data_IF_706057288610
#
_entry.id   IF_706057288610
#
_cell.length_a   1.000
_cell.length_b   1.000
_cell.length_c   1.000
_cell.angle_alpha   90.00
_cell.angle_beta   90.00
_cell.angle_gamma   90.00
#
_symmetry.space_group_name_H-M   'P 1'
#
loop_
_entity.id
_entity.type
_entity.pdbx_description
1 polymer ?
#
# COMPACT_ATOMS: atom_id res chain seq x y z
N UNK A 1 35.63 -52.92 -34.08
CA UNK A 1 36.84 -52.23 -33.11
C UNK A 1 36.97 -50.77 -32.73
N UNK A 2 35.92 -50.34 -32.29
CA UNK A 2 35.85 -48.85 -32.61
C UNK A 2 36.51 -48.24 -30.99
N UNK A 3 37.27 -47.38 -31.80
CA UNK A 3 38.20 -46.36 -30.70
C UNK A 3 37.24 -45.18 -30.12
N UNK A 4 37.19 -45.11 -29.20
CA UNK A 4 36.22 -43.34 -28.49
C UNK A 4 37.89 -42.97 -27.96
N UNK A 5 38.08 -41.64 -28.29
CA UNK A 5 38.75 -40.58 -28.14
C UNK A 5 38.43 -39.82 -27.55
N UNK A 6 38.32 -39.48 -25.97
CA UNK A 6 37.35 -38.19 -25.50
C UNK A 6 39.03 -37.20 -25.01
N UNK A 7 38.67 -35.75 -25.79
CA UNK A 7 39.34 -34.74 -25.08
C UNK A 7 39.33 -33.79 -24.43
N UNK A 8 39.61 -33.97 -23.09
CA UNK A 8 39.16 -33.17 -21.94
C UNK A 8 39.98 -31.69 -22.11
N UNK A 9 39.42 -30.42 -22.60
CA UNK A 9 39.82 -29.20 -22.60
C UNK A 9 40.16 -28.49 -21.27
N UNK A 10 40.85 -28.45 -20.76
CA UNK A 10 41.54 -27.87 -18.86
C UNK A 10 41.51 -26.05 -19.84
N UNK A 11 40.20 -25.70 -19.28
CA UNK A 11 40.27 -24.18 -19.13
C UNK A 11 41.26 -23.25 -17.89
N UNK A 12 42.30 -22.61 -18.40
CA UNK A 12 42.99 -22.29 -16.74
C UNK A 12 42.20 -20.88 -17.02
N UNK A 13 41.50 -20.72 -16.00
CA UNK A 13 41.44 -18.76 -15.41
C UNK A 13 42.20 -18.76 -14.55
N UNK A 14 43.26 -17.34 -15.28
CA UNK A 14 43.80 -16.55 -14.13
C UNK A 14 42.98 -15.66 -13.46
N UNK A 15 42.60 -16.07 -12.03
CA UNK A 15 42.07 -14.77 -11.34
C UNK A 15 43.20 -14.26 -10.63
N UNK A 16 43.60 -12.79 -10.83
CA UNK A 16 44.43 -12.01 -9.78
C UNK A 16 43.80 -11.86 -8.53
N UNK A 17 44.57 -12.65 -7.57
CA UNK A 17 44.67 -12.78 -6.05
C UNK A 17 44.83 -11.26 -5.51
N UNK A 18 43.86 -10.44 -4.90
CA UNK A 18 43.98 -9.21 -4.00
C UNK A 18 44.26 -10.20 -2.72
N UNK A 19 45.22 -9.67 -1.84
CA UNK A 19 45.83 -10.04 -0.85
C UNK A 19 44.09 -9.66 0.27
N UNK A 20 42.98 -10.45 0.67
CA UNK A 20 42.41 -9.87 1.41
C UNK A 20 43.06 -9.71 2.96
N UNK A 21 43.24 -9.06 3.10
CA UNK A 21 44.23 -8.12 4.42
C UNK A 21 43.37 -8.74 5.44
N UNK A 22 44.41 -10.14 6.23
CA UNK A 22 43.48 -10.61 7.03
C UNK A 22 42.69 -9.36 8.23
N UNK A 23 41.94 -9.60 8.92
CA UNK A 23 41.68 -8.65 9.97
C UNK A 23 42.05 -8.76 11.27
N UNK A 24 42.22 -7.25 11.74
CA UNK A 24 42.91 -7.08 13.09
C UNK A 24 43.04 -8.41 13.99
N UNK A 25 41.96 -8.62 14.30
CA UNK A 25 42.23 -10.20 14.59
C UNK A 25 42.79 -11.36 14.21
N UNK A 26 43.44 -11.68 13.11
CA UNK A 26 44.31 -12.41 12.25
C UNK A 26 45.11 -11.94 12.89
N UNK A 27 45.71 -11.04 12.86
CA UNK A 27 47.03 -9.95 12.89
C UNK A 27 47.24 -10.60 14.37
N UNK A 28 46.40 -10.48 15.42
CA UNK A 28 46.85 -10.31 16.82
C UNK A 28 46.84 -12.29 17.09
N UNK A 29 46.29 -13.21 16.45
CA UNK A 29 45.81 -14.45 16.80
C UNK A 29 47.24 -14.76 15.76
N UNK A 30 48.36 -14.19 14.65
CA UNK A 30 49.78 -14.63 14.64
C UNK A 30 50.44 -14.10 15.33
N UNK A 31 50.31 -12.81 15.92
CA UNK A 31 51.44 -12.46 16.84
C UNK A 31 51.19 -13.25 18.11
N UNK A 32 50.22 -13.97 18.67
CA UNK A 32 49.86 -14.49 19.60
C UNK A 32 50.86 -15.93 19.71
N UNK A 33 50.90 -16.97 18.24
CA UNK A 33 51.17 -17.97 17.90
C UNK A 33 52.97 -17.23 18.02
N UNK A 34 52.81 -16.56 16.99
CA UNK A 34 54.87 -16.24 16.66
C UNK A 34 54.58 -16.37 18.88
N UNK A 35 54.17 -15.95 19.74
CA UNK A 35 54.28 -15.60 21.04
C UNK A 35 54.73 -16.82 21.88
N UNK A 36 53.94 -17.94 21.47
CA UNK A 36 54.15 -19.28 21.77
C UNK A 36 55.43 -19.82 21.28
N UNK A 37 55.68 -19.77 20.08
CA UNK A 37 56.42 -20.63 19.15
C UNK A 37 57.95 -20.21 20.15
N UNK A 38 57.87 -18.40 20.25
CA UNK A 38 59.15 -17.79 20.88
C UNK A 38 59.84 -18.58 22.15
N UNK A 39 58.36 -19.01 23.20
CA UNK A 39 58.05 -19.39 24.46
C UNK A 39 58.31 -21.24 24.18
N UNK A 40 58.06 -21.67 23.36
CA UNK A 40 57.97 -22.58 22.86
C UNK A 40 59.48 -22.89 22.97
N UNK A 41 60.97 -22.38 22.29
CA UNK A 41 62.73 -22.62 22.39
C UNK A 41 62.77 -22.53 23.24
N UNK A 42 62.29 -21.71 24.36
CA UNK A 42 63.01 -21.20 25.76
C UNK A 42 62.90 -21.95 26.71
N UNK A 43 63.80 -22.65 27.27
CA UNK A 43 64.18 -23.70 28.60
C UNK A 43 64.06 -22.81 29.76
N UNK A 44 62.88 -21.94 30.52
CA UNK A 44 63.25 -20.77 31.22
C UNK A 44 62.31 -20.81 32.23
N UNK A 45 62.04 -20.52 33.64
CA UNK A 45 61.08 -20.47 34.30
C UNK A 45 59.48 -19.65 33.96
N UNK A 46 60.00 -19.10 33.05
CA UNK A 46 59.16 -17.91 32.80
C UNK A 46 57.91 -19.04 31.66
N UNK A 47 58.26 -20.09 30.85
CA UNK A 47 57.82 -20.81 30.04
C UNK A 47 56.57 -20.93 30.30
N UNK A 48 56.23 -22.01 32.02
CA UNK A 48 54.58 -22.17 32.45
C UNK A 48 54.08 -21.65 32.23
N UNK A 49 53.93 -20.89 32.92
CA UNK A 49 53.23 -19.59 33.09
C UNK A 49 52.44 -18.73 32.06
N UNK A 50 53.74 -18.36 31.16
CA UNK A 50 53.55 -17.63 29.74
C UNK A 50 52.86 -18.35 28.52
N UNK A 51 52.86 -19.91 28.85
CA UNK A 51 52.07 -20.97 27.70
C UNK A 51 50.82 -21.17 28.20
N UNK A 52 50.86 -21.42 29.53
CA UNK A 52 49.09 -21.20 30.06
C UNK A 52 48.42 -19.81 29.53
N UNK A 53 48.69 -18.97 29.80
CA UNK A 53 48.40 -17.73 29.75
C UNK A 53 48.09 -16.91 27.88
N UNK A 54 49.46 -17.59 27.06
CA UNK A 54 49.12 -17.64 25.93
C UNK A 54 48.11 -18.23 25.03
N UNK A 55 47.97 -19.56 25.65
CA UNK A 55 46.53 -20.30 25.11
C UNK A 55 45.51 -19.91 25.28
N UNK A 56 45.83 -19.49 26.86
CA UNK A 56 44.19 -19.03 27.01
C UNK A 56 44.04 -17.98 26.16
N UNK A 57 44.84 -16.96 26.01
CA UNK A 57 44.54 -15.41 24.78
C UNK A 57 44.19 -16.30 23.63
N UNK A 58 44.74 -16.97 22.57
CA UNK A 58 44.76 -17.76 21.62
C UNK A 58 43.19 -18.57 21.65
N UNK A 59 42.75 -18.70 22.55
CA UNK A 59 41.45 -19.55 22.52
C UNK A 59 40.00 -18.45 22.92
N UNK A 60 40.34 -17.60 23.61
CA UNK A 60 39.52 -15.93 23.61
C UNK A 60 39.60 -15.74 22.30
N UNK A 61 40.71 -15.50 21.72
CA UNK A 61 40.46 -14.82 20.63
C UNK A 61 40.22 -15.96 19.05
N UNK A 62 39.70 -16.96 19.31
CA UNK A 62 39.38 -17.89 18.87
C UNK A 62 37.69 -17.89 18.74
N UNK A 63 37.54 -17.70 20.07
CA UNK A 63 35.62 -17.19 20.72
C UNK A 63 35.44 -16.35 20.05
N UNK A 64 35.80 -15.32 19.61
CA UNK A 64 35.31 -13.81 19.24
C UNK A 64 35.32 -12.88 20.63
N UNK A 65 35.92 -13.25 21.96
CA UNK A 65 36.18 -12.68 22.79
C UNK A 65 37.35 -12.01 23.01
N UNK A 66 37.75 -10.68 22.12
CA UNK A 66 38.35 -10.01 22.03
C UNK A 66 38.87 -9.05 23.47
N UNK A 67 37.74 -8.56 23.83
CA UNK A 67 37.86 -7.78 24.96
C UNK A 67 38.68 -8.51 26.11
N UNK A 68 37.90 -9.66 26.15
CA UNK A 68 38.79 -10.91 27.29
C UNK A 68 39.85 -10.76 27.26
N UNK A 69 40.37 -11.31 25.61
CA UNK A 69 41.57 -11.54 25.30
C UNK A 69 42.54 -10.11 25.30
N UNK A 70 42.29 -8.95 24.81
CA UNK A 70 42.80 -7.88 25.64
C UNK A 70 42.83 -7.83 27.00
N UNK A 71 42.39 -7.92 27.92
CA UNK A 71 42.25 -7.49 28.97
C UNK A 71 43.65 -8.79 29.70
N UNK A 72 43.66 -10.11 29.25
CA UNK A 72 44.08 -11.12 29.46
C UNK A 72 45.79 -10.82 29.01
N UNK A 73 45.85 -9.98 27.98
CA UNK A 73 47.22 -9.55 26.96
C UNK A 73 47.53 -8.13 28.53
N UNK A 74 47.23 -7.36 28.54
CA UNK A 74 47.73 -6.69 29.80
C UNK A 74 48.04 -7.17 31.18
N UNK A 75 47.25 -8.05 31.42
CA UNK A 75 47.64 -8.81 32.65
C UNK A 75 48.91 -9.45 32.55
N UNK A 76 49.52 -10.39 31.38
CA UNK A 76 50.48 -11.11 30.81
C UNK A 76 51.28 -10.25 31.04
N UNK A 77 51.30 -9.29 30.47
CA UNK A 77 52.23 -7.78 29.93
C UNK A 77 53.12 -7.39 31.05
N UNK A 78 52.20 -7.24 32.50
CA UNK A 78 52.47 -7.12 33.62
C UNK A 78 53.67 -8.06 34.35
N UNK A 79 53.00 -9.27 34.35
CA UNK A 79 53.72 -10.23 34.93
C UNK A 79 55.13 -10.84 33.85
N UNK A 80 55.24 -10.37 32.79
CA UNK A 80 56.52 -11.15 32.15
C UNK A 80 57.66 -10.01 32.14
N UNK A 81 58.47 -9.65 33.54
CA UNK A 81 59.62 -9.35 33.41
C UNK A 81 60.54 -9.90 33.62
N UNK A 82 60.42 -11.05 33.61
CA UNK A 82 61.79 -12.28 33.18
C UNK A 82 61.77 -13.00 32.29
N UNK A 83 60.73 -12.32 31.07
CA UNK A 83 60.86 -13.04 29.53
C UNK A 83 61.13 -12.67 28.33
N UNK A 84 61.77 -13.08 27.33
CA UNK A 84 62.25 -12.36 25.90
C UNK A 84 61.76 -11.25 25.06
N UNK A 85 62.30 -10.28 25.12
CA UNK A 85 61.65 -9.11 25.04
C UNK A 85 61.35 -8.93 23.50
N UNK A 86 61.53 -10.23 22.93
CA UNK A 86 60.28 -10.68 21.63
C UNK A 86 58.82 -10.82 22.42
N UNK A 87 58.80 -11.57 23.27
CA UNK A 87 57.22 -12.36 23.55
C UNK A 87 56.87 -10.47 23.85
N UNK A 88 57.48 -9.43 24.42
CA UNK A 88 56.83 -8.33 24.96
C UNK A 88 56.31 -7.34 23.44
N UNK A 89 57.41 -7.69 22.78
CA UNK A 89 56.57 -6.93 21.37
C UNK A 89 55.73 -7.23 20.50
N UNK A 90 55.66 -8.98 20.62
CA UNK A 90 54.02 -9.25 19.85
C UNK A 90 53.19 -9.27 20.74
N UNK A 91 52.90 -8.92 21.87
CA UNK A 91 51.92 -8.83 23.08
C UNK A 91 51.26 -7.24 22.58
N UNK A 92 52.36 -6.21 22.14
CA UNK A 92 52.45 -5.22 22.38
C UNK A 92 51.61 -4.95 20.79
N UNK A 93 52.17 -5.41 19.89
CA UNK A 93 51.45 -5.72 18.30
C UNK A 93 50.22 -6.36 18.78
N UNK A 94 49.69 -7.75 18.87
CA UNK A 94 48.33 -8.12 19.42
C UNK A 94 47.52 -7.05 20.26
N UNK A 95 48.02 -5.84 21.01
CA UNK A 95 47.37 -4.86 22.28
C UNK A 95 46.97 -4.14 20.67
N UNK A 96 47.61 -3.53 20.11
CA UNK A 96 47.73 -2.22 18.89
C UNK A 96 46.51 -2.87 18.29
N UNK A 97 46.70 -4.11 17.23
CA UNK A 97 45.51 -4.84 16.47
C UNK A 97 44.31 -4.82 16.92
N UNK A 98 44.14 -5.27 18.40
CA UNK A 98 43.08 -5.33 19.06
C UNK A 98 42.55 -4.08 19.38
N UNK A 99 42.86 -3.40 19.25
CA UNK A 99 42.26 -1.66 20.25
C UNK A 99 42.33 -0.99 18.54
N UNK A 100 42.86 -1.38 17.27
CA UNK A 100 42.38 -0.74 16.39
C UNK A 100 41.10 -0.99 15.68
N UNK A 101 40.62 -2.19 15.82
CA UNK A 101 39.34 -3.06 15.73
C UNK A 101 38.31 -2.65 16.52
N UNK A 102 38.37 -2.69 17.80
CA UNK A 102 37.65 -1.43 18.98
C UNK A 102 37.53 -0.13 18.61
N UNK A 103 38.15 0.82 18.18
CA UNK A 103 38.26 1.60 17.76
C UNK A 103 36.79 2.09 16.06
N UNK A 104 37.67 1.09 15.41
CA UNK A 104 36.79 1.01 14.09
C UNK A 104 35.27 0.53 14.47
N UNK A 105 35.58 -0.30 15.04
CA UNK A 105 33.71 -0.79 15.59
C UNK A 105 32.61 0.48 16.63
N UNK A 106 33.64 1.12 16.95
CA UNK A 106 32.70 2.23 18.02
C UNK A 106 32.97 3.56 16.73
N UNK A 107 33.50 3.87 16.02
CA UNK A 107 33.51 4.51 15.03
C UNK A 107 32.54 4.59 13.91
N UNK A 108 32.42 2.80 13.50
CA UNK A 108 30.80 2.87 13.05
C UNK A 108 29.91 2.99 13.21
N UNK A 109 30.10 2.61 14.88
CA UNK A 109 28.35 2.67 16.09
C UNK A 109 28.40 4.04 15.94
N UNK A 110 29.31 5.09 16.33
CA UNK A 110 29.03 6.34 15.86
C UNK A 110 28.45 7.00 15.18
N UNK A 111 28.67 6.84 13.36
CA UNK A 111 28.22 6.90 12.32
C UNK A 111 26.57 6.44 12.45
N UNK A 112 26.57 5.43 12.73
CA UNK A 112 25.19 5.03 12.44
C UNK A 112 24.61 5.49 13.31
N UNK A 113 24.32 5.90 14.36
CA UNK A 113 23.79 7.05 15.11
C UNK A 113 23.34 8.26 14.80
N UNK A 114 24.39 9.32 14.51
CA UNK A 114 24.51 10.33 13.39
C UNK A 114 23.18 9.83 12.08
N UNK A 115 23.23 8.92 11.76
CA UNK A 115 22.47 9.00 10.63
C UNK A 115 20.62 8.73 10.40
N UNK A 116 20.77 7.59 11.91
CA UNK A 116 19.26 7.21 12.29
C UNK A 116 18.78 9.22 13.02
N UNK A 117 19.59 9.79 13.76
CA UNK A 117 19.19 10.85 14.15
C UNK A 117 18.78 11.77 12.83
N UNK A 118 19.91 12.04 12.01
CA UNK A 118 19.45 12.73 10.76
C UNK A 118 18.68 12.21 9.89
N UNK A 119 17.77 10.96 9.95
CA UNK A 119 16.54 10.52 9.35
C UNK A 119 15.01 11.41 10.19
N UNK A 120 15.37 11.38 11.23
CA UNK A 120 13.98 11.94 12.43
C UNK A 120 13.90 13.40 11.87
N UNK A 121 15.09 14.24 11.81
CA UNK A 121 14.57 15.71 11.41
C UNK A 121 14.71 15.66 10.41
N UNK A 122 14.98 15.23 9.22
CA UNK A 122 14.12 15.13 7.61
C UNK A 122 12.47 15.52 7.64
N UNK A 123 12.09 14.50 8.82
CA UNK A 123 10.25 14.37 8.78
C UNK A 123 9.58 15.11 8.94
N UNK A 124 10.38 16.22 10.11
CA UNK A 124 9.33 17.57 10.40
C UNK A 124 9.12 18.66 9.81
N UNK A 125 9.99 19.04 8.87
CA UNK A 125 9.53 19.82 8.04
C UNK A 125 9.30 19.13 6.55
N UNK A 126 8.61 18.11 6.47
CA UNK A 126 7.23 18.04 5.95
C UNK A 126 6.21 18.14 7.04
N UNK A 127 6.14 18.99 7.51
CA UNK A 127 4.40 19.57 7.50
C UNK A 127 3.56 19.08 6.63
N UNK A 128 3.25 17.51 7.02
CA UNK A 128 1.77 17.72 5.65
C UNK A 128 0.88 18.64 5.62
N UNK A 129 0.63 19.61 4.60
CA UNK A 129 -0.23 19.99 4.21
C UNK A 129 -1.75 19.57 4.83
N UNK A 130 -2.23 20.12 5.96
CA UNK A 130 -3.49 19.09 6.60
C UNK A 130 -4.12 18.41 5.34
N UNK A 131 -4.11 17.28 5.20
CA UNK A 131 -5.21 16.58 3.89
C UNK A 131 -6.32 17.36 3.79
N UNK A 132 -6.40 18.11 2.82
CA UNK A 132 -7.95 18.95 3.13
C UNK A 132 -8.60 17.73 3.27
N UNK A 133 -9.64 18.34 4.27
CA UNK A 133 -10.96 17.29 4.85
C UNK A 133 -11.23 17.24 4.04
N UNK A 134 -11.88 15.49 3.64
CA UNK A 134 -12.42 14.90 2.68
C UNK A 134 -13.94 16.09 2.54
N UNK A 135 -13.98 16.69 1.51
CA UNK A 135 -15.40 17.58 1.29
C UNK A 135 -16.78 17.00 2.15
N UNK A 136 -17.40 17.58 2.99
CA UNK A 136 -18.27 17.20 4.01
C UNK A 136 -19.28 16.53 2.85
N UNK A 137 -19.40 14.75 3.10
CA UNK A 137 -20.10 14.35 2.25
C UNK A 137 -21.81 14.86 2.64
N UNK A 138 -22.77 15.14 1.68
CA UNK A 138 -23.62 15.59 1.45
C UNK A 138 -24.81 14.45 2.16
N UNK A 139 -25.37 14.29 3.32
CA UNK A 139 -26.42 13.68 3.22
C UNK A 139 -27.39 12.52 2.69
N UNK A 140 -27.68 13.65 1.98
CA UNK A 140 -28.79 12.65 1.01
C UNK A 140 -27.85 12.20 -0.70
N UNK A 141 -26.69 12.01 -0.55
CA UNK A 141 -26.09 11.68 -1.31
C UNK A 141 -25.13 10.23 -1.24
N UNK A 142 -25.37 9.23 -2.71
CA UNK A 142 -24.40 8.03 -2.34
C UNK A 142 -22.89 8.42 -2.53
N UNK A 143 -22.00 7.64 -1.88
CA UNK A 143 -21.07 7.61 -2.56
C UNK A 143 -19.96 6.35 -2.84
N UNK A 144 -18.90 5.96 -3.11
CA UNK A 144 -18.61 5.00 -3.66
C UNK A 144 -18.49 3.64 -2.88
N UNK A 145 -18.20 4.12 -1.66
CA UNK A 145 -18.11 3.25 -0.18
C UNK A 145 -19.25 2.36 0.46
N UNK A 146 -20.28 2.72 -0.22
CA UNK A 146 -21.80 2.62 0.28
C UNK A 146 -21.52 1.04 -0.72
N UNK A 147 -22.36 -0.12 -0.18
CA UNK A 147 -22.89 -1.23 -0.55
C UNK A 147 -23.68 -1.40 -2.03
N UNK A 148 -22.84 -2.11 -2.83
CA UNK A 148 -23.74 -1.94 -4.00
C UNK A 148 -25.37 -2.05 -4.26
N UNK A 149 -25.89 -2.65 -3.37
CA UNK A 149 -27.44 -2.79 -3.30
C UNK A 149 -27.98 -1.85 -2.73
N UNK A 150 -27.10 -1.06 -1.50
CA UNK A 150 -27.77 0.30 -1.40
C UNK A 150 -27.39 1.52 -2.20
N UNK A 151 -26.16 1.84 -2.96
CA UNK A 151 -26.39 2.35 -4.56
C UNK A 151 -27.00 2.07 -5.60
N UNK A 152 -27.64 0.69 -5.41
CA UNK A 152 -28.77 0.26 -6.44
C UNK A 152 -29.93 1.11 -6.26
N UNK A 153 -30.71 0.95 -5.13
CA UNK A 153 -31.91 1.38 -4.42
C UNK A 153 -32.28 2.97 -4.32
N UNK A 154 -30.92 3.29 -4.17
CA UNK A 154 -30.83 4.72 -4.21
C UNK A 154 -31.21 5.41 -5.64
N UNK A 155 -30.45 5.07 -6.60
CA UNK A 155 -30.54 4.75 -8.07
C UNK A 155 -31.81 5.07 -8.44
N UNK A 156 -32.49 3.63 -8.39
CA UNK A 156 -33.92 3.40 -8.51
C UNK A 156 -35.14 4.13 -8.33
N UNK A 157 -34.54 4.64 -6.51
CA UNK A 157 -35.65 5.44 -5.70
C UNK A 157 -35.57 6.90 -6.48
N UNK A 158 -34.14 7.52 -7.19
CA UNK A 158 -34.20 9.10 -7.51
C UNK A 158 -34.86 8.67 -9.19
N UNK A 159 -34.62 7.94 -9.74
CA UNK A 159 -34.85 7.67 -11.31
C UNK A 159 -36.69 8.00 -11.02
N UNK A 160 -37.04 6.81 -10.07
CA UNK A 160 -38.68 7.15 -9.77
C UNK A 160 -39.69 8.35 -9.22
N UNK A 161 -38.35 9.22 -8.51
CA UNK A 161 -39.45 10.47 -7.37
C UNK A 161 -40.04 11.21 -8.15
N UNK A 162 -39.85 11.92 -9.04
CA UNK A 162 -40.50 12.47 -10.02
C UNK A 162 -41.56 12.32 -11.50
N UNK A 163 -41.70 10.95 -11.43
CA UNK A 163 -42.37 9.76 -12.47
C UNK A 163 -43.22 9.15 -11.80
N UNK A 164 -43.01 8.78 -10.04
CA UNK A 164 -43.95 7.79 -9.25
C UNK A 164 -44.67 8.15 -8.94
N UNK A 165 -46.03 7.77 -7.81
CA UNK A 165 -46.87 8.04 -7.21
C UNK A 165 -46.38 8.05 -5.87
N UNK A 166 -47.21 8.68 -4.90
CA UNK A 166 -46.20 8.74 -3.37
C UNK A 166 -46.44 7.17 -2.64
N UNK A 167 -47.30 6.30 -3.21
CA UNK A 167 -47.36 4.95 -2.61
C UNK A 167 -46.13 4.42 -3.22
N UNK A 168 -45.86 4.23 -4.56
CA UNK A 168 -44.22 3.73 -5.14
C UNK A 168 -43.31 4.15 -4.38
N UNK A 169 -43.35 5.97 -4.14
CA UNK A 169 -41.94 6.24 -3.43
C UNK A 169 -42.17 5.51 -1.80
N UNK A 170 -43.42 5.72 -1.12
CA UNK A 170 -42.93 5.03 0.19
C UNK A 170 -42.48 3.38 0.05
N UNK A 171 -43.18 2.73 -0.70
CA UNK A 171 -42.57 1.45 -1.09
C UNK A 171 -40.40 1.05 -1.10
N UNK A 172 -40.88 2.19 -2.13
CA UNK A 172 -39.18 2.04 -2.75
C UNK A 172 -38.47 2.78 -1.14
N UNK A 173 -38.65 3.72 -0.69
CA UNK A 173 -38.18 4.47 0.55
C UNK A 173 -38.02 3.21 1.66
N UNK A 174 -38.54 2.02 1.55
CA UNK A 174 -38.22 1.15 2.81
C UNK A 174 -37.77 -0.20 1.96
N UNK A 175 -37.42 -0.11 0.99
CA UNK A 175 -36.82 -0.79 0.03
C UNK A 175 -35.35 -0.71 0.25
N UNK A 176 -35.11 0.79 0.11
CA UNK A 176 -33.36 1.42 0.21
C UNK A 176 -33.19 1.00 1.65
N UNK A 177 -33.67 0.93 2.87
CA UNK A 177 -33.45 1.09 4.40
C UNK A 177 -32.96 -0.36 4.18
N UNK A 178 -34.16 -1.22 3.86
CA UNK A 178 -33.66 -2.41 3.88
C UNK A 178 -32.27 -3.04 3.26
N UNK A 179 -31.92 -2.37 2.10
CA UNK A 179 -30.59 -2.81 1.15
C UNK A 179 -29.49 -1.89 2.22
N UNK A 180 -29.75 -0.94 2.28
CA UNK A 180 -28.84 -0.17 3.10
C UNK A 180 -28.35 -1.02 4.45
N UNK A 181 -29.06 -1.68 5.16
CA UNK A 181 -28.82 -2.05 6.57
C UNK A 181 -28.66 -3.47 6.53
N UNK A 182 -28.49 -4.40 5.17
CA UNK A 182 -28.18 -5.73 4.85
C UNK A 182 -26.77 -5.59 4.78
N UNK A 183 -25.92 -6.43 6.24
CA UNK A 183 -24.34 -7.06 5.77
C UNK A 183 -24.51 -7.61 4.56
N UNK A 184 -25.14 -8.67 3.80
CA UNK A 184 -24.97 -9.52 3.20
C UNK A 184 -25.86 -9.57 1.86
N UNK A 185 -25.91 -8.28 1.79
CA UNK A 185 -26.80 -8.02 0.61
C UNK A 185 -28.51 -8.22 0.30
N UNK A 186 -28.92 -8.24 -0.29
CA UNK A 186 -31.01 -8.21 -0.70
C UNK A 186 -30.60 -9.03 -1.94
N UNK A 187 -31.22 -11.04 -1.10
CA UNK A 187 -31.18 -11.87 -1.63
C UNK A 187 -32.77 -11.91 -2.42
N UNK A 188 -33.50 -12.63 -2.63
CA UNK A 188 -34.59 -12.40 -3.60
C UNK A 188 -36.06 -12.11 -2.15
N UNK A 189 -36.36 -10.71 -2.99
CA UNK A 189 -37.46 -10.66 -2.12
C UNK A 189 -38.67 -10.12 -2.34
N UNK A 190 -40.05 -9.66 -1.96
CA UNK A 190 -41.32 -9.34 -2.66
C UNK A 190 -41.46 -8.04 -1.68
N UNK A 191 -42.17 -6.90 -2.42
CA UNK A 191 -43.28 -6.37 -1.86
C UNK A 191 -43.97 -6.30 -1.00
N UNK A 192 -44.98 -5.87 -0.23
CA UNK A 192 -46.09 -6.24 0.64
C UNK A 192 -47.26 -6.24 -0.43
N UNK A 193 -47.65 -5.77 -1.47
CA UNK A 193 -48.36 -6.06 -2.27
C UNK A 193 -48.35 -7.60 -3.14
N UNK A 194 -47.07 -8.16 -2.96
CA UNK A 194 -46.79 -9.96 -3.70
C UNK A 194 -45.96 -9.37 -4.80
N UNK A 195 -45.76 -8.34 -4.83
CA UNK A 195 -45.06 -7.49 -6.55
C UNK A 195 -43.32 -8.33 -6.22
N UNK A 196 -42.36 -9.11 -7.34
CA UNK A 196 -41.38 -9.19 -7.27
C UNK A 196 -40.52 -7.84 -6.51
N UNK A 197 -39.72 -8.17 -6.13
CA UNK A 197 -38.88 -6.45 -5.62
C UNK A 197 -37.55 -6.53 -6.01
N UNK A 198 -36.82 -8.08 -5.87
CA UNK A 198 -35.59 -7.92 -6.33
C UNK A 198 -35.13 -9.66 -6.34
N UNK A 199 -34.30 -10.06 -7.19
CA UNK A 199 -34.06 -11.71 -7.89
C UNK A 199 -32.66 -11.58 -7.43
N UNK A 200 -32.71 -13.20 -7.37
CA UNK A 200 -31.19 -13.57 -7.21
C UNK A 200 -29.98 -13.50 -8.72
N UNK A 201 -31.12 -13.13 -9.03
CA UNK A 201 -29.80 -12.50 -10.80
C UNK A 201 -29.45 -11.01 -10.54
N UNK A 202 -30.17 -10.36 -9.60
CA UNK A 202 -29.44 -8.78 -9.25
C UNK A 202 -30.59 -8.26 -10.03
N UNK A 203 -31.88 -8.43 -10.78
CA UNK A 203 -32.96 -7.80 -11.10
C UNK A 203 -33.75 -7.39 -9.91
N UNK A 204 -33.96 -5.66 -10.46
CA UNK A 204 -35.00 -5.50 -9.70
C UNK A 204 -36.14 -4.76 -10.34
N UNK A 205 -36.83 -4.36 -9.10
CA UNK A 205 -38.83 -4.00 -10.03
C UNK A 205 -39.00 -3.03 -9.20
N UNK A 206 -40.25 -2.11 -9.63
CA UNK A 206 -41.20 -1.47 -9.04
C UNK A 206 -42.08 -1.88 -8.44
N UNK A 207 -42.68 -1.63 -7.13
CA UNK A 207 -44.10 -1.80 -6.46
C UNK A 207 -45.21 -2.48 -7.85
N UNK A 208 -45.46 -1.62 -8.98
CA UNK A 208 -46.24 -1.69 -10.02
C UNK A 208 -45.51 -2.55 -11.15
N UNK A 209 -44.16 -3.72 -10.56
CA UNK A 209 -44.02 -4.54 -11.78
C UNK A 209 -43.41 -4.08 -12.74
N UNK A 210 -42.84 -3.00 -12.88
CA UNK A 210 -42.64 -2.73 -13.84
C UNK A 210 -41.09 -2.98 -13.76
N UNK A 211 -39.66 -3.62 -14.64
CA UNK A 211 -38.87 -3.38 -13.95
C UNK A 211 -38.03 -2.54 -13.51
N UNK A 212 -36.93 -2.21 -12.75
CA UNK A 212 -36.40 -1.22 -12.22
C UNK A 212 -34.81 -1.16 -12.70
N UNK A 213 -34.24 -2.34 -12.76
CA UNK A 213 -33.02 -2.61 -13.08
C UNK A 213 -32.73 -4.12 -13.25
N UNK A 214 -32.12 -4.16 -14.39
CA UNK A 214 -32.18 -5.75 -14.87
C UNK A 214 -30.49 -6.21 -14.31
N UNK A 215 -30.93 -7.54 -14.40
CA UNK A 215 -29.71 -7.98 -13.76
C UNK A 215 -28.14 -7.88 -14.69
N UNK A 216 -28.31 -7.39 -15.63
CA UNK A 216 -27.21 -7.20 -17.10
C UNK A 216 -27.38 -5.34 -16.50
N UNK A 217 -27.95 -4.60 -16.05
CA UNK A 217 -27.45 -3.23 -15.12
C UNK A 217 -28.10 -2.21 -16.08
N UNK A 218 -29.33 -2.54 -17.29
CA UNK A 218 -30.07 -1.48 -17.73
C UNK A 218 -30.64 -0.98 -16.73
N UNK A 219 -31.50 0.49 -16.28
CA UNK A 219 -32.20 0.69 -15.77
C UNK A 219 -33.78 1.45 -16.45
N UNK A 220 -34.54 1.50 -15.95
CA UNK A 220 -35.64 1.97 -16.34
C UNK A 220 -36.61 3.02 -15.08
N UNK A 221 -37.32 3.79 -16.06
CA UNK A 221 -37.87 4.64 -15.28
C UNK A 221 -39.87 3.52 -14.63
N UNK A 222 -40.03 4.28 -13.51
CA UNK A 222 -41.51 3.71 -13.34
C UNK A 222 -42.86 3.47 -14.79
N UNK A 223 -42.69 4.02 -15.54
CA UNK A 223 -43.81 3.81 -17.13
C UNK A 223 -42.37 2.81 -17.94
N UNK A 224 -41.72 2.11 -17.30
CA UNK A 224 -41.04 1.24 -18.56
C UNK A 224 -39.89 2.01 -19.73
N UNK A 225 -39.77 3.23 -19.63
CA UNK A 225 -39.05 3.44 -20.53
C UNK A 225 -37.87 3.51 -19.69
N UNK A 226 -36.34 2.94 -20.50
CA UNK A 226 -34.98 2.99 -20.68
C UNK A 226 -34.86 4.19 -19.59
N UNK A 227 -34.43 4.32 -18.67
CA UNK A 227 -33.05 5.24 -17.84
C UNK A 227 -31.88 5.76 -18.45
N UNK A 228 -31.23 4.19 -18.16
CA UNK A 228 -29.28 3.65 -18.52
C UNK A 228 -29.90 2.39 -19.38
N UNK A 229 -29.14 2.48 -20.45
CA UNK A 229 -28.80 1.17 -20.65
C UNK A 229 -27.41 0.31 -19.85
N UNK A 230 -27.09 -1.13 -20.35
CA UNK A 230 -26.08 -1.54 -19.99
C UNK A 230 -24.59 -1.24 -20.61
N UNK A 231 -24.79 -0.64 -21.56
CA UNK A 231 -23.39 -0.07 -22.67
C UNK A 231 -23.70 1.45 -21.74
N UNK A 232 -24.27 2.23 -21.00
CA UNK A 232 -23.78 3.44 -20.08
C UNK A 232 -24.34 4.64 -21.16
N UNK A 233 -25.07 4.44 -22.11
CA UNK A 233 -26.28 5.48 -22.70
C UNK A 233 -27.19 5.49 -21.69
N UNK A 234 -27.84 6.89 -21.61
CA UNK A 234 -28.78 7.83 -21.09
C UNK A 234 -30.07 8.01 -21.69
N UNK A 235 -31.18 8.27 -20.82
CA UNK A 235 -32.46 8.61 -21.78
C UNK A 235 -32.89 9.62 -20.92
N UNK A 236 -33.81 10.42 -20.94
CA UNK A 236 -34.98 10.47 -20.24
C UNK A 236 -36.16 10.32 -20.29
N UNK A 237 -37.55 10.19 -19.45
CA UNK A 237 -38.73 9.85 -19.40
C UNK A 237 -39.06 9.78 -20.19
N UNK A 238 -38.96 10.57 -21.14
CA UNK A 238 -40.18 10.95 -22.22
C UNK A 238 -39.20 10.18 -23.61
N UNK A 239 -38.36 9.04 -23.57
CA UNK A 239 -37.31 8.26 -24.10
C UNK A 239 -36.43 8.78 -24.98
N UNK A 240 -36.36 9.97 -25.04
CA UNK A 240 -35.28 11.03 -26.02
C UNK A 240 -33.77 10.42 -25.46
N UNK A 241 -32.69 10.29 -26.12
CA UNK A 241 -30.94 10.11 -25.59
C UNK A 241 -31.14 11.38 -24.84
N UNK A 242 -30.37 11.16 -23.67
CA UNK A 242 -29.94 12.35 -22.57
C UNK A 242 -27.84 12.22 -22.72
N UNK A 243 -27.49 10.98 -22.73
CA UNK A 243 -26.03 10.92 -23.09
C UNK A 243 -25.74 9.47 -24.29
N UNK A 244 -25.31 9.67 -24.90
CA UNK A 244 -24.30 8.18 -25.53
C UNK A 244 -23.66 7.77 -24.62
N UNK A 245 -23.47 6.18 -25.72
CA UNK A 245 -22.98 5.47 -24.21
C UNK A 245 -21.06 5.66 -24.75
N UNK A 246 -20.70 7.08 -26.13
CA UNK A 246 -19.87 7.75 -26.30
C UNK A 246 -19.79 9.01 -25.51
N UNK A 247 -20.19 9.18 -24.78
CA UNK A 247 -20.22 10.14 -23.85
C UNK A 247 -20.97 12.02 -24.44
N UNK A 248 -21.35 11.60 -25.84
CA UNK A 248 -22.17 13.01 -26.12
C UNK A 248 -23.85 13.02 -25.43
N UNK A 249 -23.67 14.79 -25.25
CA UNK A 249 -25.07 15.09 -24.42
C UNK A 249 -26.15 15.62 -25.49
N UNK A 250 -27.31 15.49 -24.94
CA UNK A 250 -28.38 15.87 -26.13
C UNK A 250 -29.21 16.83 -24.83
N UNK A 251 -29.94 17.36 -25.76
CA UNK A 251 -31.23 18.33 -24.62
C UNK A 251 -32.55 17.51 -24.89
N UNK A 252 -33.37 17.55 -23.73
CA UNK A 252 -35.15 16.67 -24.18
C UNK A 252 -35.61 16.76 -25.40
N UNK A 253 -35.38 17.48 -26.39
CA UNK A 253 -36.07 17.77 -27.57
C UNK A 253 -34.77 17.20 -28.49
N UNK A 254 -33.73 16.25 -28.28
CA UNK A 254 -33.08 15.17 -29.07
C UNK A 254 -32.05 16.20 -29.56
N UNK A 255 -31.90 17.52 -29.73
CA UNK A 255 -30.67 18.25 -30.12
C UNK A 255 -29.42 18.42 -29.27
N UNK A 256 -28.11 18.02 -29.72
CA UNK A 256 -26.92 17.97 -29.43
C UNK A 256 -26.42 19.21 -28.35
N UNK A 257 -26.16 18.75 -27.38
CA UNK A 257 -25.78 19.86 -26.54
C UNK A 257 -24.22 19.62 -26.44
N UNK A 258 -23.54 20.99 -26.26
CA UNK A 258 -22.47 21.35 -26.15
C UNK A 258 -21.40 20.42 -25.07
N UNK A 259 -22.08 19.69 -24.19
CA UNK A 259 -21.38 18.95 -22.99
C UNK A 259 -22.47 19.44 -22.02
N UNK A 260 -22.19 18.16 -20.71
CA UNK A 260 -23.17 17.99 -19.51
C UNK A 260 -22.95 19.70 -18.76
N UNK A 261 -21.93 20.42 -19.01
CA UNK A 261 -21.84 21.90 -18.27
C UNK A 261 -22.89 22.98 -19.08
N UNK A 262 -23.35 22.88 -20.15
CA UNK A 262 -24.04 23.45 -21.22
C UNK A 262 -25.63 23.00 -20.75
N UNK A 263 -25.68 21.74 -20.84
CA UNK A 263 -26.69 21.01 -20.09
C UNK A 263 -27.28 21.63 -18.84
N UNK A 264 -26.17 21.72 -17.97
CA UNK A 264 -26.53 21.81 -16.40
C UNK A 264 -27.37 23.57 -16.58
N UNK A 265 -25.88 24.12 -17.15
CA UNK A 265 -26.57 26.00 -17.20
C UNK A 265 -27.57 26.31 -17.93
N UNK A 266 -28.34 25.76 -18.41
CA UNK A 266 -29.20 25.69 -19.87
C UNK A 266 -30.44 25.27 -18.45
N UNK A 267 -30.28 23.88 -17.98
CA UNK A 267 -31.70 23.43 -17.11
C UNK A 267 -31.45 24.52 -15.73
N UNK A 268 -30.42 24.92 -15.18
CA UNK A 268 -30.40 25.51 -14.08
C UNK A 268 -31.30 27.16 -14.30
N UNK A 269 -31.18 27.51 -15.46
CA UNK A 269 -31.89 29.09 -15.83
C UNK A 269 -33.30 28.92 -15.93
N UNK A 270 -33.52 27.38 -16.92
CA UNK A 270 -35.34 27.17 -17.27
C UNK A 270 -36.02 26.78 -15.94
N UNK A 271 -35.26 25.76 -15.34
CA UNK A 271 -35.72 25.26 -14.17
C UNK A 271 -36.13 26.35 -12.87
N UNK A 272 -35.30 27.13 -12.46
CA UNK A 272 -35.51 28.14 -11.62
C UNK A 272 -34.03 27.38 -10.45
N UNK A 273 -34.06 28.66 -9.61
CA UNK A 273 -32.52 28.23 -8.75
C UNK A 273 -33.13 27.38 -7.83
N UNK A 274 -34.20 26.74 -7.06
CA UNK A 274 -34.31 25.73 -6.46
C UNK A 274 -34.16 24.57 -6.83
N UNK A 275 -34.49 24.57 -7.65
CA UNK A 275 -33.84 22.77 -8.70
C UNK A 275 -32.73 23.16 -8.66
N UNK A 276 -32.04 23.53 -9.18
CA UNK A 276 -30.68 23.95 -9.23
C UNK A 276 -29.44 23.56 -8.24
N UNK A 277 -30.30 24.49 -7.46
CA UNK A 277 -29.69 24.26 -6.08
C UNK A 277 -29.17 22.53 -5.32
N UNK A 278 -31.01 21.97 -5.58
CA UNK A 278 -30.54 20.42 -5.08
C UNK A 278 -29.80 19.81 -6.16
N UNK A 279 -30.09 19.42 -7.25
CA UNK A 279 -29.11 18.93 -8.57
C UNK A 279 -27.75 19.30 -8.08
N UNK A 280 -27.00 20.27 -8.26
CA UNK A 280 -25.65 20.70 -7.77
C UNK A 280 -25.44 19.88 -6.17
N UNK A 281 -25.95 20.06 -5.50
CA UNK A 281 -25.58 18.89 -4.28
C UNK A 281 -25.10 17.56 -4.31
N UNK A 282 -26.02 17.37 -5.84
CA UNK A 282 -26.11 15.52 -6.24
C UNK A 282 -24.53 15.56 -7.10
N UNK A 283 -24.54 16.67 -7.68
CA UNK A 283 -23.53 16.74 -8.34
C UNK A 283 -21.45 16.45 -7.74
N UNK A 284 -21.57 16.62 -6.47
CA UNK A 284 -21.05 16.14 -4.94
C UNK A 284 -20.25 14.64 -4.87
N UNK A 285 -21.11 13.80 -5.43
CA UNK A 285 -21.25 12.22 -5.36
C UNK A 285 -19.70 12.11 -6.62
N UNK A 286 -19.42 11.40 -5.92
CA UNK A 286 -18.07 10.63 -6.69
C UNK A 286 -18.42 9.41 -7.77
N UNK A 287 -19.53 8.88 -7.77
CA UNK A 287 -20.52 8.10 -8.47
C UNK A 287 -20.39 8.53 -9.49
N UNK A 288 -20.11 8.36 -11.07
CA UNK A 288 -19.93 8.86 -12.28
C UNK A 288 -21.70 8.79 -12.44
N UNK A 289 -22.50 7.41 -12.53
CA UNK A 289 -23.95 7.33 -12.84
C UNK A 289 -24.22 8.00 -12.04
N UNK A 290 -24.67 8.56 -11.08
CA UNK A 290 -25.47 9.57 -9.80
C UNK A 290 -24.78 11.16 -10.67
N UNK A 291 -23.61 11.38 -11.02
CA UNK A 291 -23.37 12.76 -11.58
C UNK A 291 -24.31 12.62 -12.48
N UNK A 292 -24.30 12.11 -13.56
CA UNK A 292 -24.35 11.58 -14.78
C UNK A 292 -26.70 11.47 -14.92
N UNK A 293 -26.98 11.21 -14.28
CA UNK A 293 -28.54 11.09 -13.79
C UNK A 293 -28.64 12.77 -13.12
N UNK A 294 -28.23 12.92 -11.93
CA UNK A 294 -27.94 14.55 -11.56
C UNK A 294 -28.50 15.92 -12.82
N UNK A 295 -27.72 15.23 -13.92
CA UNK A 295 -27.78 15.83 -15.01
C UNK A 295 -28.92 16.23 -15.57
N UNK A 296 -28.97 14.66 -16.22
CA UNK A 296 -30.55 14.25 -16.55
C UNK A 296 -31.85 14.07 -16.36
N UNK A 297 -31.70 14.20 -15.04
CA UNK A 297 -33.08 14.69 -13.95
C UNK A 297 -33.34 15.98 -14.18
N UNK A 298 -32.13 17.07 -13.87
CA UNK A 298 -32.17 19.02 -14.16
C UNK A 298 -32.80 18.76 -15.55
N UNK A 299 -31.95 18.57 -16.83
CA UNK A 299 -32.50 18.98 -17.88
C UNK A 299 -34.03 18.27 -18.26
N UNK A 300 -34.50 17.17 -17.67
CA UNK A 300 -35.47 16.45 -18.10
C UNK A 300 -36.84 17.19 -17.27
N UNK A 301 -36.35 18.09 -16.28
CA UNK A 301 -37.11 19.12 -15.89
C UNK A 301 -37.29 19.98 -16.22
N UNK A 302 -36.44 20.30 -16.92
CA UNK A 302 -36.31 21.95 -17.82
C UNK A 302 -37.00 22.04 -18.82
N UNK A 303 -36.73 20.73 -19.58
CA UNK A 303 -37.87 20.72 -20.90
C UNK A 303 -39.21 20.06 -20.42
N UNK A 304 -39.53 19.95 -19.47
CA UNK A 304 -41.34 20.46 -18.92
C UNK A 304 -41.92 21.20 -19.15
#
# INVERSE_FOLDING_TARGET
MNRSIIAAAFVLVAGALGTAHAGPRADALDDITDAMDIVGDASSGCYRAAMTELTAIQQLLRDESEGRALAKIRSLKRSLDRCPRAVGRLLRSAEDALEADRRDRRDRRDDRHDRDDRRDWRRDDRREEPKPEPPKRASNVPYSDFHAACLETWLIHEIARDNADQATMGALGANSSMACNSTTGLGRANYSNGTMMHTDAGAWYYPNGTMAKSGAGAYYYPNGTMAKSGAGAWYYPNGTMAKSGSGTWYYPNGTQAGGWQVLEGWACTTAGDQHCKRYKSLLASDVEDWRTFAVVQLAARAGR
#
